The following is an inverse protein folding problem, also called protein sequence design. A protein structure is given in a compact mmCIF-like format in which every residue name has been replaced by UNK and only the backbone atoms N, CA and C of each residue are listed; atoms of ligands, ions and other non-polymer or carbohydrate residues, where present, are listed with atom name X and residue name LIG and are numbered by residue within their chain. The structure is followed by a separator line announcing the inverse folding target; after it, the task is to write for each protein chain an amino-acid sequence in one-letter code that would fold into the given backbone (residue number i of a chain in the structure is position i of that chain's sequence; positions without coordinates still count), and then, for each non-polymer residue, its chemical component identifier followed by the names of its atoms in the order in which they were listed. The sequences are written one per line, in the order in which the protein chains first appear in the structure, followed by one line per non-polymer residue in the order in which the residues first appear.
data_IF_043679093036
#
_entry.id   IF_043679093036
#
_cell.length_a   1.000
_cell.length_b   1.000
_cell.length_c   1.000
_cell.angle_alpha   90.00
_cell.angle_beta   90.00
_cell.angle_gamma   90.00
#
_symmetry.space_group_name_H-M   'P 1'
#
loop_
_entity.id
_entity.type
_entity.pdbx_description
1 polymer ?
#
# COMPACT_ATOMS: atom_id res chain seq x y z
N UNK A 1 12.20 5.01 -20.99
CA UNK A 1 11.98 4.37 -19.09
C UNK A 1 10.67 4.12 -18.82
N UNK A 2 10.50 3.17 -18.49
CA UNK A 2 8.90 2.75 -18.42
C UNK A 2 8.64 2.30 -16.91
N UNK A 3 8.32 2.83 -15.80
CA UNK A 3 7.84 2.64 -14.54
C UNK A 3 7.15 3.16 -13.99
N UNK A 4 6.03 2.28 -13.20
CA UNK A 4 4.96 2.97 -12.54
C UNK A 4 5.17 2.33 -10.95
N UNK A 5 4.72 3.43 -9.97
CA UNK A 5 4.70 3.04 -8.74
C UNK A 5 3.33 3.47 -7.82
N UNK A 6 2.51 2.45 -7.78
CA UNK A 6 1.11 2.86 -6.93
C UNK A 6 0.86 2.32 -5.56
N UNK A 7 0.57 3.05 -5.14
CA UNK A 7 -0.26 2.58 -3.34
C UNK A 7 -1.43 2.59 -3.35
N UNK A 8 -2.14 1.40 -2.75
CA UNK A 8 -3.78 1.62 -2.42
C UNK A 8 -4.43 0.31 -2.25
N UNK A 9 -5.63 0.01 -2.21
CA UNK A 9 -6.29 -1.28 -1.38
C UNK A 9 -6.63 -1.96 -2.39
N UNK A 10 -6.40 -2.95 -2.41
CA UNK A 10 -7.06 -4.18 -3.33
C UNK A 10 -8.70 -4.01 -2.89
N UNK A 11 -9.24 -4.37 -3.94
CA UNK A 11 -10.59 -3.83 -4.39
C UNK A 11 -10.98 -5.36 -4.30
N UNK A 12 -10.35 -6.89 -4.57
CA UNK A 12 -10.95 -8.16 -4.37
C UNK A 12 -9.52 -9.09 -3.85
N UNK A 13 -10.12 -10.33 -3.42
CA UNK A 13 -8.97 -11.07 -3.27
C UNK A 13 -8.34 -11.38 -4.78
N UNK A 14 -7.07 -11.45 -4.28
CA UNK A 14 -6.41 -12.05 -5.25
C UNK A 14 -6.32 -13.10 -5.56
N UNK A 15 -6.87 -13.53 -6.79
CA UNK A 15 -7.19 -15.04 -7.53
C UNK A 15 -5.89 -15.73 -8.10
N UNK A 16 -5.22 -16.62 -7.86
CA UNK A 16 -3.78 -17.47 -8.43
C UNK A 16 -4.63 -17.96 -9.94
N UNK A 17 -4.42 -17.75 -11.28
CA UNK A 17 -5.02 -18.00 -12.06
C UNK A 17 -3.64 -19.02 -12.96
N UNK A 18 -3.49 -20.21 -13.83
CA UNK A 18 -2.50 -20.85 -14.40
C UNK A 18 -2.82 -20.47 -16.46
N UNK A 19 -2.32 -20.26 -16.79
CA UNK A 19 -2.30 -20.35 -18.65
C UNK A 19 -2.08 -21.60 -18.97
N UNK A 20 -2.43 -21.79 -20.32
CA UNK A 20 -2.49 -23.43 -20.76
C UNK A 20 -1.20 -23.25 -20.94
N UNK A 21 -0.12 -23.32 -20.54
CA UNK A 21 1.59 -23.07 -20.33
C UNK A 21 2.00 -23.26 -19.27
N UNK A 22 0.65 -23.80 -18.70
CA UNK A 22 1.25 -23.69 -17.01
C UNK A 22 2.07 -22.54 -16.31
N UNK A 23 1.67 -21.29 -16.50
CA UNK A 23 2.48 -20.08 -16.23
C UNK A 23 1.10 -19.64 -14.93
N UNK A 24 1.95 -19.56 -14.07
CA UNK A 24 0.47 -18.85 -12.58
C UNK A 24 0.87 -17.01 -12.55
N UNK A 25 -0.37 -16.58 -13.12
CA UNK A 25 -0.52 -14.99 -13.02
C UNK A 25 -2.13 -14.81 -12.46
N UNK A 26 -1.50 -13.61 -11.48
CA UNK A 26 -3.02 -12.69 -10.64
C UNK A 26 -3.21 -11.68 -11.14
N UNK A 27 -4.96 -11.32 -11.45
CA UNK A 27 -4.63 -10.11 -12.10
C UNK A 27 -5.98 -9.68 -10.52
N UNK A 28 -5.68 -8.18 -10.48
CA UNK A 28 -6.98 -7.50 -9.33
C UNK A 28 -6.47 -6.45 -9.73
N UNK A 29 -7.53 -5.52 -9.14
CA UNK A 29 -7.25 -3.86 -9.31
C UNK A 29 -7.18 -2.85 -7.67
N UNK A 30 -6.60 -2.22 -7.90
CA UNK A 30 -6.06 -1.16 -6.52
C UNK A 30 -6.67 -0.03 -6.94
N UNK A 31 -7.99 0.32 -5.78
CA UNK A 31 -8.18 1.66 -5.37
C UNK A 31 -6.60 2.17 -5.04
N UNK A 32 -7.22 3.73 -5.44
CA UNK A 32 -6.10 4.67 -5.31
C UNK A 32 -6.92 6.28 -5.36
N UNK A 33 -6.86 6.58 -3.94
CA UNK A 33 -7.14 7.67 -4.17
C UNK A 33 -6.34 8.90 -4.53
N UNK A 34 -7.01 9.93 -5.30
CA UNK A 34 -6.38 11.23 -5.35
C UNK A 34 -6.07 11.96 -4.49
N UNK A 35 -5.00 12.31 -4.71
CA UNK A 35 -3.60 13.28 -3.85
C UNK A 35 -4.91 14.65 -3.73
N UNK A 36 -5.15 15.37 -4.68
CA UNK A 36 -5.83 16.52 -4.50
C UNK A 36 -7.45 16.64 -5.05
N UNK A 37 -8.34 16.76 -3.88
CA UNK A 37 -9.51 17.47 -4.04
C UNK A 37 -9.76 19.01 -3.65
N UNK A 38 -10.97 19.29 -4.15
CA UNK A 38 -11.10 20.77 -4.06
C UNK A 38 -12.34 20.52 -2.45
N UNK A 39 -12.12 21.16 -1.82
CA UNK A 39 -12.73 21.21 -0.13
C UNK A 39 -14.24 21.19 -0.23
N UNK A 40 -15.17 20.25 -0.02
CA UNK A 40 -16.68 20.18 -0.28
C UNK A 40 -16.65 18.65 -1.89
N UNK A 41 -15.78 18.77 -2.46
CA UNK A 41 -16.03 17.62 -3.42
C UNK A 41 -16.15 16.20 -2.57
N UNK A 42 -17.00 15.17 -3.73
CA UNK A 42 -16.70 13.38 -3.20
C UNK A 42 -15.39 13.12 -3.71
N UNK A 43 -14.93 12.17 -2.62
CA UNK A 43 -13.28 11.39 -2.83
C UNK A 43 -13.60 10.84 -3.93
N UNK A 44 -12.82 11.23 -5.00
CA UNK A 44 -12.90 10.61 -6.14
C UNK A 44 -11.02 9.23 -5.86
N UNK A 45 -11.52 8.15 -6.39
CA UNK A 45 -11.08 7.06 -6.30
C UNK A 45 -10.85 6.53 -7.67
N UNK A 46 -9.13 5.96 -7.98
CA UNK A 46 -8.61 5.71 -9.57
C UNK A 46 -8.25 4.24 -9.39
N UNK A 47 -9.28 3.26 -10.04
CA UNK A 47 -9.13 1.69 -10.06
C UNK A 47 -7.85 1.32 -11.42
N UNK A 48 -6.80 1.14 -11.01
CA UNK A 48 -6.22 0.62 -11.53
C UNK A 48 -5.83 -0.83 -11.88
N UNK A 49 -6.01 -1.45 -12.44
CA UNK A 49 -5.66 -2.95 -12.97
C UNK A 49 -4.35 -3.43 -12.95
N UNK A 50 -3.97 -4.31 -12.52
CA UNK A 50 -2.43 -4.68 -11.97
C UNK A 50 -2.51 -6.33 -12.71
N UNK A 51 -1.38 -6.72 -13.42
CA UNK A 51 -0.89 -8.19 -13.35
C UNK A 51 -0.11 -8.38 -12.75
N UNK A 52 0.02 -9.56 -12.71
CA UNK A 52 1.25 -9.84 -11.85
C UNK A 52 1.62 -11.48 -11.94
N UNK A 53 2.95 -11.92 -12.60
CA UNK A 53 3.16 -12.85 -13.07
C UNK A 53 4.14 -13.96 -12.32
N UNK A 54 4.11 -15.80 -12.51
CA UNK A 54 4.68 -16.59 -11.74
C UNK A 54 4.49 -16.45 -10.07
N UNK A 55 6.37 -15.75 -9.38
CA UNK A 55 6.51 -15.71 -8.26
C UNK A 55 6.11 -14.41 -7.78
N UNK A 56 5.53 -13.76 -8.17
CA UNK A 56 5.37 -12.38 -7.72
C UNK A 56 3.54 -12.65 -7.94
N UNK A 57 3.28 -13.51 -8.44
CA UNK A 57 1.54 -14.06 -8.58
C UNK A 57 1.59 -14.75 -7.43
N UNK A 58 1.81 -15.55 -7.44
CA UNK A 58 1.94 -16.54 -5.90
C UNK A 58 1.96 -16.28 -4.62
N UNK A 59 2.74 -14.92 -3.97
CA UNK A 59 3.21 -14.57 -3.33
C UNK A 59 1.52 -13.61 -2.79
N UNK A 60 1.54 -12.60 -3.93
CA UNK A 60 0.17 -11.60 -3.95
C UNK A 60 -1.07 -12.52 -3.51
N UNK A 61 -1.58 -14.08 -4.27
CA UNK A 61 -2.47 -14.50 -3.67
C UNK A 61 -2.51 -15.37 -2.22
N UNK A 62 -0.96 -15.46 -1.95
CA UNK A 62 -1.48 -15.72 -0.57
C UNK A 62 -0.94 -15.01 0.78
N UNK A 63 -0.63 -14.33 0.33
CA UNK A 63 -0.28 -12.87 1.43
C UNK A 63 -1.60 -11.91 1.60
N UNK A 64 -1.95 -11.41 0.05
CA UNK A 64 -2.78 -10.56 0.24
C UNK A 64 -4.05 -10.77 0.00
N UNK A 65 -5.34 -9.93 0.84
CA UNK A 65 -6.80 -10.09 0.57
C UNK A 65 -7.16 -8.48 0.39
N UNK A 66 -8.37 -8.94 0.10
CA UNK A 66 -9.63 -7.73 -0.18
C UNK A 66 -9.41 -6.84 0.82
N UNK A 67 -9.45 -5.47 0.60
CA UNK A 67 -9.44 -4.36 1.19
C UNK A 67 -7.69 -4.01 2.38
N UNK A 68 -6.50 -5.07 1.59
CA UNK A 68 -5.28 -4.52 2.35
C UNK A 68 -4.40 -3.08 1.26
N UNK A 69 -3.50 -2.69 2.24
CA UNK A 69 -3.24 -2.06 1.53
C UNK A 69 -2.01 -2.53 0.93
N UNK A 70 -1.52 -2.29 -0.56
CA UNK A 70 -0.52 -2.72 -1.25
C UNK A 70 0.47 -1.88 -2.22
N UNK A 71 2.06 -1.74 -1.93
CA UNK A 71 2.52 -0.82 -2.81
C UNK A 71 2.83 -1.83 -4.26
N UNK A 72 2.57 -1.28 -5.01
CA UNK A 72 2.86 -1.73 -6.78
C UNK A 72 4.31 -1.30 -7.05
N UNK A 73 5.16 -1.56 -7.60
CA UNK A 73 6.43 -1.10 -8.57
C UNK A 73 6.34 -1.91 -9.70
N UNK A 74 6.42 -1.27 -11.09
CA UNK A 74 6.02 -2.04 -12.48
C UNK A 74 5.78 -1.01 -13.52
N UNK A 75 5.95 -1.63 -14.75
CA UNK A 75 5.88 -0.98 -15.64
C UNK A 75 4.14 -1.30 -16.61
N UNK A 76 4.08 0.34 -16.83
CA UNK A 76 2.96 0.26 -17.64
C UNK A 76 2.62 -0.21 -19.23
N UNK A 77 1.88 -1.43 -19.15
CA UNK A 77 1.45 -2.36 -19.98
C UNK A 77 0.30 -1.43 -20.96
N UNK A 78 -0.29 -0.76 -22.43
CA UNK A 78 -1.23 -0.97 -22.91
C UNK A 78 -1.51 -1.77 -24.02
N UNK A 79 -2.68 -2.17 -24.11
CA UNK A 79 -3.39 -3.47 -25.06
C UNK A 79 -4.35 -2.56 -25.60
N UNK A 80 -5.00 -3.01 -26.96
CA UNK A 80 -6.33 -2.69 -27.21
C UNK A 80 -6.88 -4.18 -28.06
N UNK A 81 -8.40 -4.26 -27.49
CA UNK A 81 -9.20 -5.79 -28.11
C UNK A 81 -10.21 -5.12 -28.52
N UNK A 82 -11.04 -5.47 -29.69
CA UNK A 82 -12.12 -5.33 -30.04
C UNK A 82 -13.08 -6.23 -29.25
N UNK A 83 -14.38 -5.31 -29.14
CA UNK A 83 -15.48 -6.29 -28.62
C UNK A 83 -16.51 -5.35 -28.94
N UNK A 84 -17.36 -5.83 -30.11
CA UNK A 84 -18.92 -5.71 -30.51
C UNK A 84 -18.78 -4.77 -31.78
N UNK A 85 -17.46 -4.60 -32.63
CA UNK A 85 -17.05 -3.57 -33.68
C UNK A 85 -16.38 -2.17 -32.97
N UNK A 86 -15.75 -2.16 -32.06
CA UNK A 86 -15.32 -1.12 -31.18
C UNK A 86 -14.60 -1.58 -30.61
N UNK A 87 -13.53 -0.85 -31.07
CA UNK A 87 -11.93 -1.21 -30.12
C UNK A 87 -11.73 -0.25 -28.75
N UNK A 88 -11.46 -0.85 -27.75
CA UNK A 88 -11.10 -0.39 -26.65
C UNK A 88 -9.88 -0.77 -26.52
N UNK A 89 -9.45 0.46 -25.68
CA UNK A 89 -7.89 0.53 -25.35
C UNK A 89 -7.87 -0.14 -23.77
N UNK A 90 -6.97 -0.94 -23.38
CA UNK A 90 -6.35 -1.76 -22.40
C UNK A 90 -5.07 -0.58 -21.40
N UNK A 91 -5.48 -0.21 -20.07
CA UNK A 91 -4.20 -0.14 -19.35
C UNK A 91 -4.28 -1.00 -18.49
N UNK A 92 -2.69 -1.47 -17.98
CA UNK A 92 -2.53 -2.23 -16.54
C UNK A 92 -1.06 -2.06 -16.31
N UNK A 93 -1.19 -2.67 -15.19
CA UNK A 93 0.63 -1.92 -14.21
C UNK A 93 1.01 -3.50 -14.55
N UNK A 94 1.95 -3.79 -15.47
CA UNK A 94 2.59 -5.30 -15.13
C UNK A 94 3.43 -5.17 -13.90
N UNK A 95 2.90 -5.86 -12.69
CA UNK A 95 4.02 -5.67 -11.25
C UNK A 95 5.42 -6.76 -11.72
N UNK A 96 6.48 -5.65 -11.24
CA UNK A 96 7.53 -7.00 -11.04
C UNK A 96 7.69 -6.74 -9.69
N UNK A 97 7.77 -5.61 -8.63
CA UNK A 97 7.69 -6.20 -7.39
C UNK A 97 6.76 -5.35 -6.23
N UNK A 98 6.18 -5.94 -5.34
CA UNK A 98 5.15 -5.92 -4.46
C UNK A 98 5.47 -6.08 -3.01
N UNK A 99 5.22 -4.83 -2.14
CA UNK A 99 5.27 -4.46 -0.85
C UNK A 99 4.42 -4.22 0.27
N UNK A 100 4.13 -4.69 1.09
CA UNK A 100 3.31 -4.45 2.56
C UNK A 100 3.05 -2.89 2.60
N UNK A 101 2.34 -2.60 3.06
CA UNK A 101 1.91 -1.10 2.98
C UNK A 101 0.64 -0.74 4.17
N UNK A 102 1.06 -0.89 5.37
CA UNK A 102 0.20 -0.91 6.70
C UNK A 102 0.74 -1.58 7.80
N UNK A 103 -0.27 -1.32 8.93
CA UNK A 103 0.38 -2.23 10.12
C UNK A 103 0.17 -3.35 10.01
N UNK A 104 0.75 -4.31 10.97
CA UNK A 104 0.82 -5.63 11.35
C UNK A 104 -1.01 -6.02 11.68
N UNK A 105 -1.51 -4.99 12.05
CA UNK A 105 -2.69 -5.31 12.77
C UNK A 105 -4.15 -5.57 12.01
N UNK A 106 -3.91 -5.28 10.70
CA UNK A 106 -4.64 -4.80 9.46
C UNK A 106 -5.20 -6.03 9.03
N UNK A 107 -4.16 -7.15 9.29
CA UNK A 107 -5.03 -8.63 8.69
C UNK A 107 -5.59 -9.44 10.10
N UNK A 108 -6.30 -9.12 10.85
CA UNK A 108 -7.01 -9.57 11.62
C UNK A 108 -8.15 -9.12 12.27
N UNK A 109 -9.22 -8.85 11.29
CA UNK A 109 -10.44 -9.24 12.05
C UNK A 109 -11.01 -9.69 13.06
N UNK A 110 -11.97 -9.77 13.77
CA UNK A 110 -12.27 -10.09 14.90
C UNK A 110 -11.68 -10.91 15.99
N UNK A 111 -12.17 -10.10 17.35
CA UNK A 111 -11.90 -10.98 18.52
C UNK A 111 -10.46 -11.50 19.36
N UNK A 112 -10.04 -9.98 20.10
CA UNK A 112 -9.89 -10.49 21.27
C UNK A 112 -9.65 -9.03 21.76
N UNK A 113 -10.93 -8.67 22.46
CA UNK A 113 -11.11 -7.48 24.11
C UNK A 113 -10.32 -8.30 24.63
N UNK A 114 -8.71 -7.96 25.01
CA UNK A 114 -8.28 -8.11 25.78
C UNK A 114 -8.52 -6.93 27.02
N UNK A 115 -9.05 -7.18 28.49
CA UNK A 115 -9.67 -6.06 29.38
C UNK A 115 -8.46 -5.64 29.34
N UNK A 116 -8.11 -3.70 29.74
CA UNK A 116 -7.54 -3.66 30.11
C UNK A 116 -7.06 -3.08 31.16
N UNK A 117 -6.13 -3.33 31.92
CA UNK A 117 -5.85 -3.21 33.60
C UNK A 117 -5.89 -2.08 33.34
N UNK A 118 -7.00 -1.36 34.97
CA UNK A 118 -6.92 -0.19 34.91
C UNK A 118 -5.04 0.43 35.29
N UNK A 119 -4.76 1.47 34.26
CA UNK A 119 -3.56 2.59 34.71
C UNK A 119 -4.50 3.32 35.99
N UNK A 120 -3.45 3.03 37.05
CA UNK A 120 -3.14 3.86 37.88
C UNK A 120 -2.29 5.51 37.80
N UNK A 121 -2.67 6.62 37.99
CA UNK A 121 -2.41 7.75 37.31
C UNK A 121 -0.89 7.65 38.14
N UNK A 122 0.33 7.87 37.75
CA UNK A 122 1.49 7.58 38.28
C UNK A 122 1.75 9.73 38.69
N UNK A 123 1.98 9.62 39.53
CA UNK A 123 2.46 10.53 40.25
C UNK A 123 3.55 11.22 39.88
N UNK A 124 3.68 12.33 38.70
CA UNK A 124 5.21 12.73 38.63
C UNK A 124 5.68 13.79 39.95
N UNK A 125 6.45 13.42 40.42
CA UNK A 125 7.14 14.14 41.45
C UNK A 125 7.97 14.73 40.94
N UNK A 126 7.99 16.21 40.93
CA UNK A 126 8.44 17.37 40.42
C UNK A 126 10.37 17.10 40.91
N UNK A 127 10.76 16.88 39.71
CA UNK A 127 12.72 16.93 39.60
C UNK A 127 12.66 18.42 39.10
N UNK A 128 13.54 19.27 40.47
CA UNK A 128 13.40 20.62 39.82
C UNK A 128 14.62 20.82 38.98
N UNK A 129 14.51 21.96 38.81
CA UNK A 129 15.16 22.31 37.46
C UNK A 129 16.68 23.17 37.40
N UNK A 130 17.69 21.86 37.93
CA UNK A 130 18.99 22.15 38.69
C UNK A 130 19.88 21.28 37.86
N UNK A 131 19.65 20.31 37.03
CA UNK A 131 20.47 19.76 36.31
C UNK A 131 21.07 19.99 34.85
N UNK A 132 20.67 20.91 34.14
CA UNK A 132 20.73 21.69 32.86
C UNK A 132 22.01 22.47 32.20
N UNK A 133 23.11 22.85 33.67
CA UNK A 133 24.14 23.28 33.33
C UNK A 133 25.09 22.78 32.82
N UNK A 134 25.90 22.35 31.39
CA UNK A 134 27.01 21.99 30.97
C UNK A 134 26.43 21.20 29.62
N UNK A 135 26.10 21.61 28.54
CA UNK A 135 26.28 21.50 27.50
C UNK A 135 26.87 22.40 26.64
N UNK A 136 27.89 22.75 25.80
CA UNK A 136 28.68 23.59 25.16
C UNK A 136 28.48 23.65 23.82
N UNK A 137 27.55 24.90 23.21
CA UNK A 137 27.01 24.71 22.13
C UNK A 137 28.86 24.05 21.25
N UNK A 138 28.02 23.13 20.39
CA UNK A 138 29.44 22.95 19.20
C UNK A 138 28.93 23.19 18.06
N UNK A 139 29.40 24.30 17.64
CA UNK A 139 29.18 25.50 16.02
C UNK A 139 29.70 24.41 15.54
N UNK A 140 28.50 23.85 14.81
CA UNK A 140 28.83 23.11 13.29
C UNK A 140 28.51 24.49 12.23
N UNK A 141 29.77 24.62 11.89
CA UNK A 141 30.19 25.14 10.46
C UNK A 141 29.61 24.41 9.36
N UNK A 142 28.44 24.85 8.79
CA UNK A 142 28.43 24.24 7.29
C UNK A 142 28.84 24.88 6.31
N UNK A 143 29.46 24.64 5.59
CA UNK A 143 30.12 24.69 4.27
C UNK A 143 29.08 24.93 3.33
N UNK A 144 27.99 26.08 3.25
CA UNK A 144 27.73 26.69 2.14
C UNK A 144 28.59 27.59 1.44
#
# INVERSE_FOLDING_TARGET
MNSAIIMGRLTADPELRTTSSNISFVRFSVAVDRAFQKQGAERQTDFINVVAWRQTADFISRYFRKGQMIAVQGSIQTGSYEKDGVRRQTFEILADRVYFCGSKNESGAAADRYPTPASQPASFQNSTADDFAGVDAVEYDLPF
#
